data_IF_154810503389
#
_entry.id   IF_154810503389
#
_cell.length_a   1.000
_cell.length_b   1.000
_cell.length_c   1.000
_cell.angle_alpha   90.00
_cell.angle_beta   90.00
_cell.angle_gamma   90.00
#
_symmetry.space_group_name_H-M   'P 1'
#
loop_
_entity.id
_entity.type
_entity.pdbx_description
1 polymer ?
#
# COMPACT_ATOMS: atom_id res chain seq x y z
N UNK A 1 -25.58 -32.98 -2.50
CA UNK A 1 -24.76 -32.17 -1.22
C UNK A 1 -23.50 -32.97 -0.73
N UNK A 2 -23.41 -34.06 -0.86
CA UNK A 2 -21.85 -34.83 -0.99
C UNK A 2 -21.09 -34.86 -1.64
N UNK A 3 -21.09 -35.02 -2.79
CA UNK A 3 -20.32 -35.03 -3.91
C UNK A 3 -19.74 -33.10 -3.98
N UNK A 4 -20.96 -32.56 -3.76
CA UNK A 4 -20.37 -31.22 -4.38
C UNK A 4 -19.47 -30.74 -3.45
N UNK A 5 -19.65 -30.98 -2.07
CA UNK A 5 -18.63 -30.48 -0.78
C UNK A 5 -17.22 -31.07 -0.94
N UNK A 6 -17.53 -32.63 -1.41
CA UNK A 6 -15.63 -33.30 -1.90
C UNK A 6 -15.37 -32.66 -2.84
N UNK A 7 -16.19 -31.73 -4.36
CA UNK A 7 -15.66 -31.18 -4.88
C UNK A 7 -15.03 -29.83 -4.84
N UNK A 8 -15.70 -29.20 -3.96
CA UNK A 8 -15.44 -27.82 -3.32
C UNK A 8 -14.23 -27.86 -2.85
N UNK A 9 -14.14 -29.51 -1.85
CA UNK A 9 -12.84 -29.56 -0.80
C UNK A 9 -11.54 -30.13 -1.67
N UNK A 10 -11.24 -30.28 -2.72
CA UNK A 10 -10.65 -30.88 -3.69
C UNK A 10 -10.17 -29.32 -4.47
N UNK A 11 -11.26 -28.70 -4.90
CA UNK A 11 -10.71 -27.13 -5.77
C UNK A 11 -10.06 -26.76 -4.74
N UNK A 12 -10.39 -26.55 -3.49
CA UNK A 12 -9.62 -25.87 -2.36
C UNK A 12 -8.12 -26.11 -2.27
N UNK A 13 -7.77 -27.53 -2.09
CA UNK A 13 -6.88 -28.40 -1.80
C UNK A 13 -5.95 -27.92 -3.21
N UNK A 14 -6.33 -28.13 -3.66
CA UNK A 14 -5.65 -27.75 -5.95
C UNK A 14 -5.20 -26.66 -5.70
N UNK A 15 -6.03 -25.81 -4.99
CA UNK A 15 -5.48 -23.88 -5.25
C UNK A 15 -4.41 -23.52 -3.98
N UNK A 16 -4.63 -24.12 -3.13
CA UNK A 16 -3.75 -24.12 -1.47
C UNK A 16 -2.48 -24.71 -2.57
N UNK A 17 -2.17 -26.06 -3.21
CA UNK A 17 -1.11 -26.75 -3.14
C UNK A 17 -0.56 -25.92 -4.85
N UNK A 18 -1.33 -25.14 -5.42
CA UNK A 18 -0.72 -24.27 -6.84
C UNK A 18 -0.38 -22.71 -6.20
N UNK A 19 -1.00 -22.44 -5.11
CA UNK A 19 -0.09 -21.40 -4.31
C UNK A 19 0.96 -21.27 -3.56
N UNK A 20 1.25 -22.65 -3.07
CA UNK A 20 2.36 -23.26 -2.53
C UNK A 20 3.41 -23.11 -3.23
N UNK A 21 3.32 -24.10 -4.13
CA UNK A 21 4.40 -24.18 -5.76
C UNK A 21 4.55 -22.64 -5.96
N UNK A 22 3.84 -21.87 -6.57
CA UNK A 22 4.15 -20.54 -6.55
C UNK A 22 4.86 -19.90 -5.51
N UNK A 23 4.65 -19.83 -4.31
CA UNK A 23 5.21 -19.35 -3.71
C UNK A 23 6.72 -19.80 -3.07
N UNK A 24 6.94 -21.14 -3.12
CA UNK A 24 8.24 -22.18 -3.08
C UNK A 24 8.81 -21.91 -4.22
N UNK A 25 8.47 -21.79 -5.59
CA UNK A 25 9.55 -21.61 -6.91
C UNK A 25 9.87 -19.80 -6.80
N UNK A 26 8.95 -19.20 -6.06
CA UNK A 26 9.50 -17.56 -6.13
C UNK A 26 10.56 -17.53 -5.04
N UNK A 27 10.46 -18.05 -3.67
CA UNK A 27 11.26 -18.40 -2.77
C UNK A 27 12.49 -18.84 -2.96
N UNK A 28 12.69 -19.53 -4.05
CA UNK A 28 14.24 -20.27 -4.74
C UNK A 28 14.63 -19.45 -5.20
N UNK A 29 14.28 -18.83 -6.04
CA UNK A 29 14.42 -18.05 -6.83
C UNK A 29 15.01 -16.62 -6.46
N UNK A 30 14.10 -15.66 -5.84
CA UNK A 30 13.98 -14.76 -4.51
C UNK A 30 14.36 -14.84 -3.39
N UNK A 31 15.01 -15.31 -2.64
CA UNK A 31 14.78 -15.82 -1.27
C UNK A 31 14.94 -14.35 -0.23
N UNK A 32 13.57 -14.34 0.32
CA UNK A 32 13.34 -13.18 1.64
C UNK A 32 14.02 -13.58 2.14
N UNK A 33 14.91 -12.00 3.16
CA UNK A 33 15.83 -12.09 4.11
C UNK A 33 14.42 -11.62 5.10
N UNK A 34 14.44 -12.33 6.41
CA UNK A 34 13.70 -11.54 7.50
C UNK A 34 14.51 -11.32 9.07
N UNK A 35 14.35 -10.35 9.16
CA UNK A 35 14.62 -9.93 10.72
C UNK A 35 13.44 -9.64 11.88
N UNK A 36 13.70 -10.00 13.24
CA UNK A 36 13.09 -8.89 13.84
C UNK A 36 13.10 -7.85 14.82
N UNK A 37 12.78 -7.33 15.67
CA UNK A 37 12.81 -6.15 16.56
C UNK A 37 11.98 -6.47 18.17
N UNK A 38 12.54 -6.30 19.25
CA UNK A 38 11.92 -5.86 19.97
C UNK A 38 11.53 -4.35 20.35
N UNK A 39 10.20 -4.32 19.78
CA UNK A 39 9.42 -2.71 20.63
C UNK A 39 8.92 -2.60 21.83
N UNK A 40 8.43 -1.97 22.80
CA UNK A 40 7.73 -2.09 24.02
C UNK A 40 7.13 -3.22 24.63
N UNK A 41 8.17 -4.29 24.48
CA UNK A 41 7.62 -5.80 24.67
C UNK A 41 7.10 -6.35 23.31
N UNK A 42 7.00 -5.93 22.73
CA UNK A 42 6.47 -6.65 21.23
C UNK A 42 7.37 -7.00 20.33
N UNK A 43 7.28 -8.56 20.00
CA UNK A 43 8.46 -8.87 18.52
C UNK A 43 7.65 -8.22 17.77
N UNK A 44 8.40 -7.83 16.52
CA UNK A 44 8.61 -6.99 15.55
C UNK A 44 8.84 -7.14 14.34
N UNK A 45 8.31 -8.42 13.58
CA UNK A 45 9.23 -8.79 12.38
C UNK A 45 8.43 -7.97 11.33
N UNK A 46 9.67 -8.48 10.56
CA UNK A 46 9.45 -8.22 8.69
C UNK A 46 10.40 -9.30 7.60
N UNK A 47 9.54 -8.83 6.54
CA UNK A 47 10.78 -9.69 5.34
C UNK A 47 11.08 -8.46 4.54
N UNK A 48 12.20 -8.92 3.53
CA UNK A 48 12.48 -7.84 2.72
C UNK A 48 13.53 -8.50 1.68
N UNK A 49 13.50 -7.65 0.04
CA UNK A 49 14.05 -8.56 -0.93
C UNK A 49 15.10 -7.32 -0.97
N UNK A 50 16.11 -7.75 -1.30
CA UNK A 50 17.57 -6.87 -1.74
C UNK A 50 17.74 -7.66 -3.24
N UNK A 51 17.76 -6.69 -4.09
CA UNK A 51 18.63 -7.33 -5.72
C UNK A 51 19.93 -7.94 -5.30
N UNK A 52 20.25 -9.01 -6.08
CA UNK A 52 21.50 -9.44 -6.13
C UNK A 52 22.60 -8.89 -6.08
N UNK A 53 22.15 -7.22 -7.38
CA UNK A 53 23.44 -6.58 -7.57
C UNK A 53 22.75 -5.43 -7.09
N UNK A 54 22.80 -4.69 -6.07
CA UNK A 54 22.34 -3.19 -5.49
C UNK A 54 23.58 -2.65 -5.86
N UNK A 55 23.29 -0.79 -6.40
CA UNK A 55 23.87 0.39 -6.41
C UNK A 55 23.86 0.82 -4.93
N UNK A 56 25.60 1.42 -4.99
CA UNK A 56 25.04 2.38 -3.82
C UNK A 56 24.22 3.28 -3.53
N UNK A 57 23.91 3.31 -1.92
CA UNK A 57 22.55 4.20 -1.10
C UNK A 57 21.56 3.90 -2.18
N UNK A 58 20.73 2.60 -2.09
CA UNK A 58 19.54 2.27 -2.19
C UNK A 58 18.56 3.11 -1.90
N UNK A 59 17.46 3.52 -2.86
CA UNK A 59 15.88 3.87 -1.96
C UNK A 59 15.62 2.59 -1.33
N UNK A 60 14.64 3.04 -0.56
CA UNK A 60 14.02 2.02 0.43
C UNK A 60 12.22 2.03 0.34
N UNK A 61 11.77 1.47 -0.47
CA UNK A 61 10.04 1.03 -0.15
C UNK A 61 9.49 0.35 0.98
N UNK A 62 8.62 0.76 1.88
CA UNK A 62 7.96 0.05 3.17
C UNK A 62 6.71 -0.27 2.36
N UNK A 63 5.98 -1.37 2.15
CA UNK A 63 5.10 -2.12 1.58
C UNK A 63 4.31 -2.62 2.73
N UNK A 64 3.24 -1.60 3.27
CA UNK A 64 2.60 -1.92 4.56
C UNK A 64 1.12 -2.71 4.09
N UNK A 65 0.92 -4.25 4.60
CA UNK A 65 -0.12 -5.39 4.61
C UNK A 65 -2.00 -4.29 4.98
N UNK A 66 -2.88 -5.05 4.28
CA UNK A 66 -3.97 -4.89 4.78
C UNK A 66 -4.52 -5.73 5.93
N UNK A 67 -6.17 -5.53 6.79
CA UNK A 67 -5.86 -6.17 7.55
C UNK A 67 -5.99 -7.86 7.33
N UNK A 68 -5.76 -8.49 8.26
CA UNK A 68 -5.42 -9.88 9.33
C UNK A 68 -4.55 -10.37 7.79
N UNK A 69 -4.04 -10.03 6.96
CA UNK A 69 -2.68 -10.37 6.32
C UNK A 69 -1.23 -10.40 7.01
N UNK A 70 -0.77 -11.21 5.87
CA UNK A 70 0.82 -11.37 6.52
C UNK A 70 1.89 -10.49 5.94
N UNK A 71 2.94 -10.24 6.21
CA UNK A 71 4.09 -9.70 5.25
C UNK A 71 4.08 -10.18 3.93
N UNK A 72 4.16 -11.67 3.80
CA UNK A 72 4.83 -12.37 2.83
C UNK A 72 3.29 -12.27 2.04
N UNK A 73 2.26 -12.57 1.90
CA UNK A 73 0.91 -12.26 1.62
C UNK A 73 0.33 -10.91 0.70
N UNK A 74 1.01 -9.84 1.11
CA UNK A 74 1.17 -8.76 0.90
C UNK A 74 2.25 -8.83 -0.37
N UNK A 75 3.33 -9.55 -0.30
CA UNK A 75 3.83 -10.01 -1.62
C UNK A 75 3.52 -10.39 -2.69
N UNK A 76 2.99 -11.43 -2.13
CA UNK A 76 2.06 -12.00 -3.20
C UNK A 76 1.02 -11.44 -4.20
N UNK A 77 -0.02 -10.86 -3.12
CA UNK A 77 -1.10 -9.45 -3.39
C UNK A 77 -0.32 -8.45 -4.69
N UNK A 78 0.50 -8.11 -4.44
CA UNK A 78 1.32 -7.44 -5.11
C UNK A 78 1.97 -7.71 -6.40
N UNK A 79 1.68 -9.33 -6.77
CA UNK A 79 2.16 -10.21 -7.75
C UNK A 79 3.81 -10.05 -7.52
N UNK A 80 4.11 -9.66 -5.95
CA UNK A 80 5.69 -9.48 -6.29
C UNK A 80 6.58 -8.38 -7.40
N UNK A 81 5.78 -7.53 -7.88
CA UNK A 81 6.02 -6.62 -8.59
C UNK A 81 6.65 -5.44 -8.17
N UNK A 82 7.07 -5.60 -7.00
CA UNK A 82 7.89 -4.13 -6.56
C UNK A 82 9.33 -4.83 -6.60
N UNK A 83 9.76 -6.26 -6.04
CA UNK A 83 10.67 -7.34 -5.93
C UNK A 83 11.14 -7.17 -7.79
N UNK A 84 10.68 -7.82 -8.45
CA UNK A 84 10.58 -7.63 -10.11
C UNK A 84 11.36 -6.20 -10.15
N UNK A 85 10.79 -5.21 -10.06
CA UNK A 85 11.02 -3.69 -10.30
C UNK A 85 12.07 -3.50 -10.06
N UNK A 86 12.89 -4.13 -8.13
CA UNK A 86 14.00 -3.39 -7.60
C UNK A 86 14.79 -4.09 -8.35
N UNK A 87 14.64 -5.65 -8.94
CA UNK A 87 15.63 -6.49 -9.15
C UNK A 87 15.64 -5.86 -11.00
N UNK A 88 15.24 -5.38 -11.44
CA UNK A 88 15.57 -4.75 -12.65
C UNK A 88 15.87 -3.60 -12.75
N UNK A 89 15.77 -2.43 -11.85
CA UNK A 89 16.62 -1.29 -11.44
C UNK A 89 17.42 -1.45 -11.23
N UNK A 90 17.91 -2.03 -10.23
CA UNK A 90 18.75 -2.34 -9.34
C UNK A 90 19.40 -1.64 -8.12
N UNK A 91 18.58 -0.42 -7.39
CA UNK A 91 18.76 0.97 -6.85
C UNK A 91 17.42 0.91 -5.72
N UNK A 92 16.61 -0.31 -5.09
CA UNK A 92 15.65 -0.29 -4.44
C UNK A 92 15.89 -1.30 -3.62
N UNK A 93 15.54 -1.56 -2.03
CA UNK A 93 15.25 -2.43 -1.33
C UNK A 93 13.90 -2.34 -0.97
N UNK A 94 13.07 -3.68 -0.92
CA UNK A 94 11.77 -3.43 -0.33
C UNK A 94 11.45 -4.28 0.28
N UNK A 95 10.50 -3.78 1.24
CA UNK A 95 10.27 -3.88 2.67
C UNK A 95 9.01 -4.73 3.12
N UNK A 96 8.54 -5.60 3.54
CA UNK A 96 7.26 -5.71 4.09
C UNK A 96 7.06 -6.09 5.08
N UNK A 97 6.88 -5.26 6.60
CA UNK A 97 6.81 -5.37 7.49
C UNK A 97 5.24 -5.88 8.44
N UNK A 98 5.38 -7.04 9.13
CA UNK A 98 4.31 -7.29 9.75
C UNK A 98 3.27 -6.80 10.76
N UNK A 99 1.95 -6.36 10.46
CA UNK A 99 1.59 -5.09 11.24
C UNK A 99 1.21 -6.65 12.78
N UNK A 100 1.15 -5.94 13.80
CA UNK A 100 0.57 -6.67 15.05
C UNK A 100 -0.98 -7.23 14.83
N UNK A 101 -0.62 -8.55 14.98
CA UNK A 101 -1.51 -9.48 14.60
C UNK A 101 -2.28 -9.27 13.63
N UNK A 102 -1.47 -8.89 12.65
CA UNK A 102 -1.99 -9.11 11.37
C UNK A 102 -2.55 -7.53 10.82
N UNK A 103 -2.61 -6.74 11.84
CA UNK A 103 -3.35 -5.28 11.85
C UNK A 103 -2.01 -4.33 12.11
N UNK A 104 -2.13 -2.81 11.55
CA UNK A 104 -1.81 -1.87 12.04
C UNK A 104 -2.65 -0.72 13.10
N UNK A 105 -2.07 0.03 13.88
CA UNK A 105 -2.13 1.10 15.13
C UNK A 105 -2.67 2.32 13.71
N UNK A 106 -3.42 3.17 13.20
CA UNK A 106 -3.66 3.65 12.02
C UNK A 106 -4.46 4.75 12.71
N UNK A 107 -4.29 5.69 11.62
CA UNK A 107 -5.05 6.99 12.23
C UNK A 107 -6.51 7.22 12.82
N UNK A 108 -7.36 6.18 12.84
CA UNK A 108 -8.68 6.07 12.66
C UNK A 108 -8.97 5.89 14.23
N UNK A 109 -10.07 6.78 15.05
CA UNK A 109 -10.50 6.78 16.14
C UNK A 109 -11.05 5.34 16.51
N UNK A 110 -11.91 4.30 15.60
CA UNK A 110 -12.87 3.32 15.65
C UNK A 110 -12.31 2.66 14.94
N UNK A 111 -11.26 2.16 15.38
CA UNK A 111 -10.57 0.72 15.24
C UNK A 111 -10.97 -0.64 15.58
N UNK A 112 -11.42 -1.21 15.55
CA UNK A 112 -11.40 -3.03 16.65
C UNK A 112 -10.48 -3.57 16.98
N UNK A 113 -9.03 -3.56 16.36
CA UNK A 113 -8.07 -3.93 15.70
C UNK A 113 -7.30 -4.00 16.88
N UNK A 114 -6.78 -5.08 17.85
CA UNK A 114 -5.60 -5.32 18.84
C UNK A 114 -4.62 -4.45 18.70
N UNK A 115 -4.23 -4.04 17.64
CA UNK A 115 -3.14 -3.20 17.62
C UNK A 115 -3.30 -1.60 18.14
N UNK A 116 -4.44 -1.39 17.53
CA UNK A 116 -4.93 0.01 17.96
C UNK A 116 -5.58 -0.15 19.64
N UNK A 117 -5.97 -1.29 19.49
CA UNK A 117 -6.62 -1.02 21.34
C UNK A 117 -5.38 -1.48 22.50
N UNK A 118 -4.36 -1.77 22.27
CA UNK A 118 -3.22 -2.58 22.90
C UNK A 118 -2.14 -1.09 22.46
N UNK A 119 -2.56 0.03 21.62
CA UNK A 119 -1.91 1.56 21.26
C UNK A 119 -0.25 1.05 20.55
N UNK A 120 -0.06 0.09 19.99
CA UNK A 120 0.94 -0.49 19.48
C UNK A 120 2.01 0.69 18.54
N UNK A 121 2.82 0.72 19.32
CA UNK A 121 3.63 1.73 17.99
C UNK A 121 4.54 1.18 16.94
N UNK A 122 3.42 1.75 15.89
CA UNK A 122 4.06 1.07 14.59
C UNK A 122 4.79 2.18 14.29
N UNK A 123 4.36 3.68 14.92
CA UNK A 123 5.50 4.76 13.93
C UNK A 123 6.82 4.52 14.26
N UNK A 124 7.08 4.04 15.42
CA UNK A 124 8.79 3.74 16.32
C UNK A 124 9.39 2.33 15.46
N UNK A 125 8.34 1.61 15.41
CA UNK A 125 8.43 0.32 14.36
C UNK A 125 9.18 0.19 13.45
N UNK A 126 8.23 1.36 12.14
CA UNK A 126 8.58 2.55 11.10
C UNK A 126 9.59 2.94 10.82
N UNK A 127 10.27 3.85 12.01
CA UNK A 127 11.74 4.49 12.58
C UNK A 127 12.54 3.72 12.47
N UNK A 128 12.56 2.63 13.33
CA UNK A 128 13.76 1.22 13.42
C UNK A 128 13.53 0.55 12.21
N UNK A 129 12.82 0.66 11.40
CA UNK A 129 13.02 -0.46 10.16
C UNK A 129 14.03 0.58 9.15
N UNK A 130 13.59 1.87 9.05
CA UNK A 130 14.89 2.93 8.12
C UNK A 130 16.09 2.69 9.08
N UNK A 131 16.21 3.02 10.15
CA UNK A 131 17.53 3.03 10.75
C UNK A 131 18.36 1.72 10.70
N UNK A 132 17.78 0.40 10.75
CA UNK A 132 18.21 -0.70 10.14
C UNK A 132 18.62 -0.43 8.62
N UNK A 133 18.11 -0.28 7.86
CA UNK A 133 18.67 -0.44 6.30
C UNK A 133 19.50 0.40 6.48
N UNK A 134 19.83 1.71 7.08
CA UNK A 134 20.32 2.69 6.88
C UNK A 134 22.15 2.22 7.94
N UNK A 135 21.84 1.62 8.56
CA UNK A 135 23.22 0.86 9.37
C UNK A 135 23.64 -0.29 8.71
N UNK A 136 22.48 -0.97 7.64
CA UNK A 136 23.12 -2.53 7.17
C UNK A 136 23.12 -1.97 6.16
N UNK A 137 22.62 -1.16 4.95
CA UNK A 137 22.55 -1.41 3.35
C UNK A 137 23.09 0.13 3.43
N UNK A 138 23.44 1.42 3.82
CA UNK A 138 23.87 2.74 3.66
C UNK A 138 22.44 3.37 2.76
N UNK A 139 21.36 2.78 3.24
CA UNK A 139 20.35 3.52 2.02
C UNK A 139 20.19 4.94 1.95
N UNK A 140 19.87 5.86 0.70
CA UNK A 140 19.75 6.96 0.83
C UNK A 140 18.26 7.82 2.13
N UNK A 141 18.73 7.63 3.00
CA UNK A 141 17.02 7.82 3.95
C UNK A 141 16.00 9.63 3.51
N UNK A 142 16.97 10.08 2.63
CA UNK A 142 15.90 10.88 1.47
C UNK A 142 14.93 10.28 0.81
N UNK A 143 15.15 8.97 0.16
CA UNK A 143 14.97 8.38 -1.03
C UNK A 143 13.99 7.30 -0.09
N UNK A 144 13.38 7.30 0.70
CA UNK A 144 12.33 6.41 1.31
C UNK A 144 10.77 6.48 1.04
N UNK A 145 10.20 5.62 0.84
CA UNK A 145 8.78 5.31 0.13
C UNK A 145 7.71 4.38 1.25
N UNK A 146 6.87 5.17 1.19
CA UNK A 146 5.51 4.22 1.75
C UNK A 146 4.73 3.68 0.97
N UNK A 147 4.08 2.67 0.56
CA UNK A 147 2.77 2.01 -0.28
C UNK A 147 2.15 1.14 1.05
N UNK A 148 0.99 1.27 0.91
CA UNK A 148 -0.30 0.74 1.95
C UNK A 148 -1.31 0.78 1.36
N UNK A 149 -1.80 -0.58 1.67
CA UNK A 149 -3.04 -1.56 1.27
C UNK A 149 -4.22 -1.63 2.44
N UNK A 150 -5.12 -0.85 1.96
CA UNK A 150 -6.38 -1.06 3.08
C UNK A 150 -6.39 -0.46 4.34
N UNK A 151 -6.24 -1.52 5.58
CA UNK A 151 -5.28 -1.07 6.84
C UNK A 151 -4.20 -0.07 7.01
N UNK A 152 -3.08 -1.20 5.94
CA UNK A 152 -1.64 -0.59 5.58
C UNK A 152 -1.61 0.92 4.56
N UNK A 153 -2.79 1.23 4.38
CA UNK A 153 -3.06 2.64 3.27
C UNK A 153 -3.15 3.80 4.71
N UNK A 154 -4.43 2.85 5.63
CA UNK A 154 -4.51 3.69 6.65
C UNK A 154 -3.45 4.36 7.45
N UNK A 155 -2.48 2.87 7.67
CA UNK A 155 -0.91 3.64 8.37
C UNK A 155 -0.26 4.60 7.59
N UNK A 156 -0.55 4.30 5.91
CA UNK A 156 0.08 5.19 4.96
C UNK A 156 -0.03 6.69 5.55
N UNK A 157 -1.71 6.67 5.96
CA UNK A 157 -2.03 8.17 6.04
C UNK A 157 -2.00 8.99 7.06
N UNK A 158 -1.72 7.85 8.13
CA UNK A 158 -0.68 8.01 9.35
C UNK A 158 0.55 8.68 9.74
N UNK A 159 1.16 8.02 8.65
CA UNK A 159 2.75 8.35 8.62
C UNK A 159 2.79 9.84 8.09
N UNK A 160 1.77 10.00 6.93
CA UNK A 160 1.87 11.12 6.01
C UNK A 160 1.65 12.82 7.12
N UNK A 161 0.50 12.65 8.09
CA UNK A 161 -0.13 13.05 9.21
C UNK A 161 1.21 13.77 9.85
N UNK A 162 1.34 12.62 10.53
CA UNK A 162 2.19 12.40 11.79
C UNK A 162 3.40 12.99 11.59
N UNK A 163 4.17 12.41 10.40
CA UNK A 163 5.66 12.28 10.11
C UNK A 163 5.47 12.75 8.93
N UNK A 164 5.49 14.07 8.36
CA UNK A 164 5.50 13.99 6.70
C UNK A 164 6.64 14.51 6.61
N UNK A 165 7.58 14.43 6.71
CA UNK A 165 8.98 14.67 6.55
C UNK A 165 10.03 13.26 6.58
N UNK A 166 9.10 11.69 7.23
CA UNK A 166 10.09 10.34 7.30
C UNK A 166 10.00 9.88 5.65
N UNK A 167 9.50 9.98 4.95
CA UNK A 167 9.13 9.42 4.02
C UNK A 167 8.92 10.54 2.25
N UNK A 168 9.50 10.77 1.47
CA UNK A 168 9.22 11.18 -0.17
C UNK A 168 8.32 11.06 -0.91
N UNK A 169 7.95 10.22 -0.65
CA UNK A 169 6.66 10.49 -1.04
C UNK A 169 5.43 8.72 -0.16
N UNK A 170 4.46 8.60 -0.39
CA UNK A 170 3.64 7.73 -0.05
C UNK A 170 2.49 7.12 -1.52
N UNK A 171 2.02 6.61 -0.86
CA UNK A 171 0.89 5.34 -2.15
C UNK A 171 0.27 4.55 -1.25
N UNK A 172 -1.22 4.80 -1.59
CA UNK A 172 -2.73 4.15 -1.02
C UNK A 172 -2.97 3.35 -1.85
N UNK A 173 -3.54 2.01 -1.43
CA UNK A 173 -4.52 0.99 -2.50
C UNK A 173 -5.62 0.98 -2.02
N UNK A 174 -6.74 1.07 -2.57
CA UNK A 174 -8.01 0.73 -1.56
C UNK A 174 -8.43 1.31 -0.34
N UNK A 175 -7.81 2.76 0.26
CA UNK A 175 -8.26 3.43 1.30
C UNK A 175 -8.48 4.72 1.03
N UNK A 176 -8.66 5.74 1.90
CA UNK A 176 -9.76 6.60 2.00
C UNK A 176 -9.40 7.44 3.59
N UNK A 177 -9.33 8.71 3.26
CA UNK A 177 -8.81 9.67 5.26
C UNK A 177 -10.41 9.09 5.54
N UNK A 178 -9.97 8.81 7.02
CA UNK A 178 -11.46 8.94 7.91
C UNK A 178 -12.15 9.93 8.19
N UNK A 179 -13.33 10.03 8.46
CA UNK A 179 -13.87 10.94 8.23
C UNK A 179 -13.83 11.86 9.72
N UNK A 180 -13.91 12.94 9.41
CA UNK A 180 -13.35 13.69 10.87
C UNK A 180 -13.72 13.23 12.26
N UNK A 181 -14.54 13.08 12.62
CA UNK A 181 -15.45 12.50 14.03
C UNK A 181 -14.48 11.01 14.46
N UNK A 182 -13.69 10.50 13.03
CA UNK A 182 -13.11 9.11 12.89
C UNK A 182 -11.37 9.59 13.13
N UNK A 183 -11.38 10.78 12.42
CA UNK A 183 -10.14 11.11 12.53
C UNK A 183 -9.13 11.33 13.60
N UNK A 184 -7.75 11.20 13.89
CA UNK A 184 -7.02 11.28 15.02
C UNK A 184 -6.37 12.76 14.96
N UNK A 185 -5.86 12.94 13.34
CA UNK A 185 -5.52 14.16 13.30
C UNK A 185 -6.43 15.11 12.58
N UNK A 186 -7.85 14.97 12.53
CA UNK A 186 -8.81 15.99 12.15
C UNK A 186 -8.94 17.55 12.89
N UNK A 187 -8.64 18.44 11.86
CA UNK A 187 -8.44 19.60 12.60
C UNK A 187 -7.02 20.36 12.65
N UNK A 188 -5.70 19.32 12.68
CA UNK A 188 -4.39 19.44 12.34
C UNK A 188 -3.97 19.95 10.77
N UNK A 189 -2.96 21.09 10.94
CA UNK A 189 -2.78 21.73 9.90
C UNK A 189 -1.75 20.58 9.03
N UNK A 190 -1.97 20.25 7.63
CA UNK A 190 -1.62 19.00 7.46
C UNK A 190 -0.12 20.12 6.28
N UNK A 191 0.96 19.24 6.36
CA UNK A 191 2.21 19.84 5.86
C UNK A 191 2.01 18.97 4.46
N UNK A 192 2.23 19.54 3.20
CA UNK A 192 2.61 19.07 1.88
C UNK A 192 3.20 18.05 1.23
N UNK A 193 2.74 16.76 1.09
CA UNK A 193 3.88 15.74 1.18
C UNK A 193 3.18 15.34 -0.72
N UNK A 194 4.16 14.17 -0.91
CA UNK A 194 4.22 13.98 -2.25
C UNK A 194 3.10 12.42 -2.00
N UNK A 195 1.77 12.57 -2.88
CA UNK A 195 1.63 11.09 -2.16
C UNK A 195 0.58 10.34 -3.46
N UNK A 196 0.17 9.36 -4.01
CA UNK A 196 -0.91 8.83 -5.46
C UNK A 196 -1.95 7.88 -4.20
N UNK A 197 -2.86 7.89 -4.77
CA UNK A 197 -4.45 7.05 -4.48
C UNK A 197 -4.65 6.15 -5.73
N UNK A 198 -4.72 5.19 -5.40
CA UNK A 198 -5.15 4.25 -6.24
C UNK A 198 -7.00 3.60 -5.66
N UNK A 199 -7.69 3.62 -5.59
CA UNK A 199 -9.47 3.44 -5.78
C UNK A 199 -10.06 3.00 -6.61
N UNK A 200 -10.85 1.96 -6.43
CA UNK A 200 -11.62 1.13 -7.18
C UNK A 200 -13.46 1.61 -6.47
N UNK A 201 -13.72 2.44 -7.54
CA UNK A 201 -15.19 2.26 -7.47
C UNK A 201 -16.08 1.72 -7.08
N UNK A 202 -15.96 0.41 -7.27
CA UNK A 202 -16.91 -0.93 -6.80
C UNK A 202 -16.46 -1.35 -5.79
N UNK A 203 -15.10 -0.52 -4.87
CA UNK A 203 -14.93 -1.36 -3.43
C UNK A 203 -15.89 -1.05 -2.59
N UNK A 204 -16.24 -2.92 -2.32
CA UNK A 204 -17.05 -2.84 -1.29
C UNK A 204 -16.94 -2.70 0.09
N UNK A 205 -15.64 -2.83 0.70
CA UNK A 205 -14.88 -2.99 1.51
C UNK A 205 -14.82 -1.27 2.42
N UNK A 206 -14.43 -0.21 1.67
CA UNK A 206 -13.79 1.02 1.76
C UNK A 206 -15.07 2.22 0.70
N UNK A 207 -15.92 2.44 0.59
CA UNK A 207 -17.02 2.95 -0.07
C UNK A 207 -15.96 4.14 -1.01
N UNK A 208 -16.23 4.22 -2.00
CA UNK A 208 -15.33 5.07 -2.56
C UNK A 208 -16.21 6.24 -2.63
N UNK A 209 -17.74 6.56 -2.25
CA UNK A 209 -18.30 7.49 -2.05
C UNK A 209 -18.26 7.48 -0.73
N UNK A 210 -17.18 7.42 0.28
CA UNK A 210 -17.68 7.50 1.55
C UNK A 210 -18.52 6.87 1.82
N UNK A 211 -18.81 6.68 3.75
CA UNK A 211 -19.53 5.95 4.44
C UNK A 211 -18.47 5.14 5.39
N UNK A 212 -19.64 3.72 5.95
CA UNK A 212 -18.78 3.28 6.85
C UNK A 212 -17.98 2.46 6.28
N UNK A 213 -16.69 1.70 6.80
CA UNK A 213 -15.99 1.39 6.42
C UNK A 213 -16.63 -0.09 7.52
N UNK A 214 -17.11 -1.58 6.30
CA UNK A 214 -17.28 -2.57 7.07
C UNK A 214 -16.32 -3.53 6.63
N UNK A 215 -16.38 -4.61 7.59
CA UNK A 215 -15.23 -5.87 7.06
C UNK A 215 -16.01 -7.28 8.30
N UNK A 216 -16.03 -8.72 7.41
CA UNK A 216 -16.86 -9.34 8.35
C UNK A 216 -17.58 -8.73 9.84
N UNK A 217 -19.03 -7.93 8.86
CA UNK A 217 -19.83 -7.34 9.85
C UNK A 217 -19.69 -6.24 11.06
N UNK A 218 -19.06 -6.08 10.35
CA UNK A 218 -17.91 -4.75 11.99
C UNK A 218 -17.75 -3.87 10.97
N UNK A 219 -17.97 -2.60 11.96
CA UNK A 219 -17.72 -1.49 11.75
C UNK A 219 -16.20 -1.03 12.21
N UNK A 220 -15.81 -0.45 11.00
CA UNK A 220 -14.45 0.71 11.17
C UNK A 220 -14.47 1.82 11.73
N UNK A 221 -15.56 2.67 11.68
CA UNK A 221 -15.73 3.77 11.48
C UNK A 221 -16.10 4.67 10.05
N UNK A 222 -16.10 5.84 10.18
CA UNK A 222 -16.83 6.58 8.61
C UNK A 222 -15.38 6.80 8.36
N UNK A 223 -15.71 7.14 6.92
CA UNK A 223 -14.67 7.27 5.81
C UNK A 223 -14.93 8.59 5.03
N UNK A 224 -13.76 9.34 4.31
CA UNK A 224 -14.26 10.69 3.66
C UNK A 224 -14.26 9.66 2.42
N UNK A 225 -14.92 9.76 0.95
CA UNK A 225 -14.66 10.03 -0.18
C UNK A 225 -13.46 9.88 -0.96
N UNK A 226 -13.29 8.76 -1.86
CA UNK A 226 -11.95 9.08 -2.57
C UNK A 226 -11.42 9.77 -3.04
N UNK A 227 -12.75 10.78 -4.02
CA UNK A 227 -12.20 12.36 -4.26
C UNK A 227 -11.93 13.59 -3.56
N UNK A 228 -12.90 13.43 -2.39
CA UNK A 228 -12.52 13.89 -0.93
C UNK A 228 -11.14 14.05 -0.33
N UNK A 229 -10.78 12.61 -0.49
CA UNK A 229 -9.54 12.28 0.39
C UNK A 229 -8.28 12.89 -0.47
N UNK A 230 -8.06 12.97 -2.46
CA UNK A 230 -7.69 13.19 -2.86
C UNK A 230 -7.16 14.75 -3.18
N UNK A 231 -8.78 15.05 -2.96
CA UNK A 231 -8.73 16.68 -3.38
C UNK A 231 -8.19 17.19 -1.93
N UNK A 232 -7.86 16.87 -0.60
CA UNK A 232 -7.38 17.08 0.63
C UNK A 232 -5.87 17.29 0.51
N UNK A 233 -5.45 15.81 -0.14
CA UNK A 233 -3.87 15.86 -0.22
C UNK A 233 -2.82 17.28 -1.09
N UNK A 234 -3.84 17.01 -2.13
CA UNK A 234 -3.96 18.35 -3.65
C UNK A 234 -3.71 19.54 -2.63
N UNK A 235 -4.70 19.74 -2.23
CA UNK A 235 -4.99 21.09 -1.70
C UNK A 235 -3.75 21.19 -0.47
N UNK A 236 -3.57 20.66 0.47
CA UNK A 236 -2.32 20.34 1.64
C UNK A 236 -1.36 20.99 0.54
N UNK A 237 -1.23 20.12 -0.81
CA UNK A 237 0.07 20.24 -1.21
C UNK A 237 -0.05 21.58 -1.96
N UNK A 238 -0.95 22.19 -2.30
CA UNK A 238 -0.97 23.93 -3.25
C UNK A 238 -0.67 23.57 -4.69
N UNK A 239 -1.46 22.21 -5.08
CA UNK A 239 -1.14 21.22 -6.72
C UNK A 239 -1.73 21.53 -7.18
N UNK A 240 -1.54 21.62 -8.78
CA UNK A 240 -2.66 22.39 -9.50
C UNK A 240 -2.36 20.69 -10.80
N UNK A 241 -3.21 20.54 -11.24
CA UNK A 241 -3.39 19.81 -11.87
C UNK A 241 -2.79 19.88 -13.45
N UNK A 242 -1.57 18.89 -14.24
CA UNK A 242 -1.01 18.84 -14.31
C UNK A 242 -1.29 17.81 -16.16
N UNK A 243 -1.52 16.59 -15.89
CA UNK A 243 -2.47 15.60 -16.84
C UNK A 243 -3.00 14.99 -16.53
N UNK A 244 -4.04 14.04 -16.95
CA UNK A 244 -4.80 13.58 -16.93
C UNK A 244 -3.79 12.10 -18.01
N UNK A 245 -3.94 10.61 -17.42
CA UNK A 245 -3.98 9.38 -18.12
C UNK A 245 -4.74 8.48 -18.35
N UNK A 246 -5.38 7.99 -19.24
CA UNK A 246 -6.52 6.60 -18.78
C UNK A 246 -5.34 5.46 -19.22
N UNK A 247 -5.81 4.32 -18.44
CA UNK A 247 -5.29 3.18 -18.36
C UNK A 247 -6.67 2.36 -19.59
N UNK A 248 -6.84 1.70 -20.08
CA UNK A 248 -7.63 0.87 -21.15
C UNK A 248 -9.04 1.79 -21.06
N UNK A 249 -10.16 1.45 -20.87
CA UNK A 249 -11.62 1.53 -21.02
C UNK A 249 -11.54 1.99 -19.19
N UNK A 250 -11.51 1.45 -18.39
CA UNK A 250 -11.70 1.64 -17.31
C UNK A 250 -10.88 2.08 -15.76
N UNK A 251 -9.60 2.82 -16.31
CA UNK A 251 -8.49 3.49 -14.78
C UNK A 251 -8.29 4.69 -15.80
N UNK A 252 -8.87 5.89 -15.27
CA UNK A 252 -8.18 7.28 -14.72
C UNK A 252 -7.28 7.88 -14.16
N UNK A 253 -5.88 8.28 -14.20
CA UNK A 253 -4.76 8.63 -13.37
C UNK A 253 -4.95 10.11 -14.00
N UNK A 254 -5.15 11.03 -12.24
CA UNK A 254 -5.15 12.94 -12.95
C UNK A 254 -4.23 12.96 -12.09
N UNK A 255 -3.59 13.52 -12.49
CA UNK A 255 -1.77 14.28 -11.95
C UNK A 255 -2.13 15.79 -11.22
N UNK A 256 -1.32 15.91 -10.27
CA UNK A 256 -1.33 17.64 -9.94
C UNK A 256 0.03 17.55 -9.77
N UNK A 257 0.56 18.70 -9.89
CA UNK A 257 1.99 18.63 -9.08
C UNK A 257 2.30 20.64 -8.63
N UNK A 258 2.83 20.62 -7.61
CA UNK A 258 3.24 22.15 -7.39
C UNK A 258 4.83 22.22 -7.42
N UNK A 259 5.17 23.18 -8.57
CA UNK A 259 6.65 23.43 -8.86
C UNK A 259 7.60 23.90 -8.13
N UNK A 260 6.75 25.07 -6.78
CA UNK A 260 7.43 25.85 -5.33
C UNK A 260 7.56 24.90 -4.90
N UNK A 261 6.99 23.99 -4.46
CA UNK A 261 7.58 22.90 -3.13
C UNK A 261 7.64 21.64 -4.01
N UNK A 262 7.94 20.96 -5.00
CA UNK A 262 8.10 20.05 -5.63
C UNK A 262 6.87 18.77 -5.62
N UNK A 263 6.12 19.29 -4.61
CA UNK A 263 4.80 18.19 -4.05
C UNK A 263 4.26 17.63 -5.64
N UNK A 264 3.80 16.32 -5.66
CA UNK A 264 3.72 15.63 -7.04
C UNK A 264 2.03 14.32 -5.64
N UNK A 265 0.56 15.25 -6.47
CA UNK A 265 -0.60 14.49 -6.01
C UNK A 265 -0.96 13.71 -7.41
N UNK A 266 -1.16 12.56 -7.37
CA UNK A 266 -2.35 11.71 -8.16
C UNK A 266 -2.98 10.67 -7.46
N UNK A 267 -4.05 10.71 -8.58
CA UNK A 267 -5.24 10.21 -8.16
C UNK A 267 -5.78 8.81 -9.12
N UNK A 268 -6.05 8.00 -9.02
CA UNK A 268 -6.61 6.95 -9.69
C UNK A 268 -6.97 6.48 -9.60
N UNK A 269 -8.63 6.21 -10.36
CA UNK A 269 -9.74 6.16 -10.35
C UNK A 269 -9.67 4.24 -10.97
N UNK A 270 -10.36 3.34 -10.71
CA UNK A 270 -10.54 2.42 -11.42
C UNK A 270 -12.44 1.96 -11.60
N UNK A 271 -12.98 2.43 -12.48
CA UNK A 271 -14.46 2.19 -12.57
C UNK A 271 -15.12 0.95 -12.28
N UNK A 272 -14.44 -0.26 -12.63
CA UNK A 272 -14.71 -1.65 -11.94
C UNK A 272 -14.00 -2.27 -11.29
N UNK A 273 -13.24 -1.35 -10.24
CA UNK A 273 -12.24 -1.96 -9.63
C UNK A 273 -13.01 -2.71 -8.19
N UNK A 274 -12.75 -3.55 -7.81
CA UNK A 274 -12.96 -3.82 -5.86
C UNK A 274 -11.94 -3.56 -4.85
N UNK A 275 -12.08 -3.93 -3.82
CA UNK A 275 -11.00 -3.62 -2.70
C UNK A 275 -9.66 -5.10 -2.89
N UNK A 276 -9.21 -4.31 -4.35
CA UNK A 276 -7.95 -5.26 -4.30
C UNK A 276 -6.37 -4.76 -5.22
N UNK A 277 -5.28 -4.91 -5.37
CA UNK A 277 -4.65 -4.76 -5.92
C UNK A 277 -4.30 -5.06 -7.20
N UNK A 278 -4.68 -4.52 -7.88
CA UNK A 278 -4.19 -4.97 -9.62
C UNK A 278 -3.24 -4.75 -9.93
N UNK A 279 -2.82 -5.94 -10.11
CA UNK A 279 -1.59 -6.29 -10.90
C UNK A 279 -1.35 -7.13 -12.04
N UNK A 280 -0.30 -7.38 -12.56
CA UNK A 280 0.00 -8.17 -13.87
C UNK A 280 0.05 -9.54 -13.59
N UNK A 281 0.69 -9.85 -12.30
CA UNK A 281 1.36 -11.29 -11.93
C UNK A 281 0.46 -11.90 -11.16
N UNK A 282 -0.76 -11.45 -9.92
CA UNK A 282 -1.28 -12.00 -9.62
C UNK A 282 -2.94 -11.98 -9.95
N UNK A 283 -3.87 -12.85 -10.21
CA UNK A 283 -4.96 -12.11 -10.33
C UNK A 283 -6.03 -13.28 -9.96
N UNK A 284 -5.45 -13.80 -9.30
CA UNK A 284 -6.29 -14.66 -8.34
C UNK A 284 -7.96 -13.72 -7.91
N UNK A 285 -9.32 -14.09 -8.31
CA UNK A 285 -10.27 -13.55 -7.85
C UNK A 285 -10.92 -14.00 -6.69
N UNK A 286 -10.96 -13.33 -5.49
CA UNK A 286 -11.48 -13.48 -4.18
C UNK A 286 -12.89 -12.83 -4.22
N UNK A 287 -14.26 -13.15 -3.84
CA UNK A 287 -15.07 -12.43 -4.12
C UNK A 287 -15.79 -11.47 -3.27
N UNK A 288 -15.26 -11.52 -1.74
CA UNK A 288 -15.07 -10.67 -1.36
C UNK A 288 -14.61 -9.23 -1.45
N UNK A 289 -13.20 -9.45 -1.96
CA UNK A 289 -12.42 -8.52 -2.43
C UNK A 289 -12.94 -7.84 -3.77
N UNK A 290 -14.03 -8.41 -4.57
CA UNK A 290 -14.47 -8.40 -6.29
C UNK A 290 -13.08 -7.88 -7.26
N UNK A 291 -13.80 -7.40 -8.08
CA UNK A 291 -12.83 -7.56 -9.21
C UNK A 291 -11.92 -6.57 -9.40
N UNK A 292 -10.74 -7.92 -10.40
CA UNK A 292 -9.48 -7.23 -10.05
C UNK A 292 -9.35 -6.62 -11.55
N UNK A 293 -9.25 -5.99 -11.71
CA UNK A 293 -8.69 -4.41 -13.05
C UNK A 293 -7.52 -4.87 -13.95
N UNK A 294 -7.76 -5.26 -14.99
CA UNK A 294 -6.58 -5.53 -16.01
C UNK A 294 -5.89 -4.76 -16.32
N UNK A 295 -6.50 -3.16 -16.68
CA UNK A 295 -5.99 -2.11 -17.31
C UNK A 295 -4.75 -1.27 -16.51
N UNK A 296 -5.03 -1.40 -15.05
CA UNK A 296 -3.96 -0.60 -14.21
C UNK A 296 -3.27 -2.62 -13.67
N UNK A 297 -1.78 -1.75 -13.57
CA UNK A 297 -0.49 -2.56 -12.89
C UNK A 297 -0.72 -1.47 -11.78
N UNK A 298 -0.99 -1.48 -10.36
CA UNK A 298 -1.15 -0.51 -9.43
C UNK A 298 0.51 -1.01 -8.75
N UNK A 299 1.72 -1.71 -8.52
CA UNK A 299 2.47 -1.71 -8.30
C UNK A 299 3.57 -0.69 -9.29
N UNK A 300 3.85 -0.66 -10.83
CA UNK A 300 4.18 0.13 -11.66
C UNK A 300 3.89 1.60 -11.69
N UNK A 301 2.27 2.17 -11.33
CA UNK A 301 2.44 3.03 -11.44
C UNK A 301 2.90 3.92 -10.00
N UNK A 302 2.61 2.93 -9.04
CA UNK A 302 3.71 3.71 -7.96
C UNK A 302 5.07 3.70 -8.43
N UNK A 303 5.53 2.82 -8.61
CA UNK A 303 7.00 2.97 -9.32
C UNK A 303 7.30 3.98 -9.57
N UNK A 304 6.31 4.02 -10.83
CA UNK A 304 6.58 5.67 -11.43
C UNK A 304 6.35 6.60 -11.10
N UNK A 305 5.32 6.73 -9.98
CA UNK A 305 5.13 8.10 -9.27
C UNK A 305 6.38 8.52 -8.14
N UNK A 306 6.87 7.30 -8.35
CA UNK A 306 7.71 7.53 -6.95
C UNK A 306 9.04 7.51 -7.60
N UNK A 307 9.87 7.33 -8.73
CA UNK A 307 10.92 7.12 -9.20
C UNK A 307 11.35 8.05 -11.08
N UNK A 308 9.90 8.36 -11.26
CA UNK A 308 9.93 9.38 -12.54
C UNK A 308 9.51 10.83 -12.15
N UNK A 309 9.93 11.65 -12.90
CA UNK A 309 9.75 13.06 -13.38
C UNK A 309 8.18 13.13 -13.09
N UNK A 310 7.58 14.09 -12.79
CA UNK A 310 6.07 14.75 -12.96
C UNK A 310 5.75 15.01 -14.41
N UNK A 311 6.89 15.54 -15.26
CA UNK A 311 6.25 15.73 -16.57
C UNK A 311 6.62 14.59 -17.58
N UNK A 312 7.20 13.41 -16.89
CA UNK A 312 7.19 12.05 -17.70
C UNK A 312 5.81 11.47 -17.51
N UNK A 313 5.07 11.57 -16.02
CA UNK A 313 3.62 10.93 -15.91
C UNK A 313 2.65 11.53 -16.75
N UNK A 314 2.86 12.30 -17.76
CA UNK A 314 2.05 12.82 -18.96
C UNK A 314 2.04 12.57 -20.14
N UNK A 315 3.01 11.33 -20.56
CA UNK A 315 3.01 10.80 -21.51
C UNK A 315 2.44 9.23 -21.44
N UNK A 316 1.64 8.51 -21.13
CA UNK A 316 1.47 7.26 -21.28
C UNK A 316 1.05 6.75 -22.57
N UNK A 317 2.15 5.48 -22.84
CA UNK A 317 2.39 5.12 -23.93
C UNK A 317 1.23 3.99 -23.84
#
# INVERSE_FOLDING_TARGET
MRKMLISALLLLIAAIAVLFLYTYRWNIIHPNKSHSFHIDGYERSFIYHVPKHIHPNPKLVIVYHGSKLKSFMMQILTGHEFDLLADKNQDAIIVYPQGYMGNWNDGRKSSPFPAKQLNIDDVTFTKQLINYFEEQYHINTSQVYAVGFSNGGQMAFRLAASQPGLFAAYATIGSTLPAPENNLFAGHHQQAVSIILINGQQDGIVPYNGGEITLDGKSYGMAESAPVTAAYWRDAAGATEISTVQFGHTATQTNYYNKDNQKKVSFVTIKDGGHNIPNRNFRIYIPLLGYINKDVDAPLVIWDFFFKDPIYLSHGK
#
